data_IF_280585115823
#
_entry.id   IF_280585115823
#
_cell.length_a   1.000
_cell.length_b   1.000
_cell.length_c   1.000
_cell.angle_alpha   90.00
_cell.angle_beta   90.00
_cell.angle_gamma   90.00
#
_symmetry.space_group_name_H-M   'P 1'
#
loop_
_entity.id
_entity.type
_entity.pdbx_description
1 polymer ?
#
# COMPACT_ATOMS: atom_id res chain seq x y z
N UNK A 1 -21.49 -22.25 -4.80
CA UNK A 1 -20.95 -21.13 -3.39
C UNK A 1 -19.53 -21.19 -3.27
N UNK A 2 -18.53 -21.96 -3.40
CA UNK A 2 -17.56 -22.31 -3.45
C UNK A 2 -16.48 -21.64 -4.42
N UNK A 3 -16.98 -21.37 -5.65
CA UNK A 3 -16.72 -20.29 -6.98
C UNK A 3 -16.82 -18.93 -6.61
N UNK A 4 -17.90 -18.62 -6.03
CA UNK A 4 -18.30 -17.38 -5.39
C UNK A 4 -17.33 -16.79 -3.86
N UNK A 5 -17.37 -17.54 -2.89
CA UNK A 5 -16.26 -17.62 -2.46
C UNK A 5 -15.10 -17.32 -2.74
N UNK A 6 -14.21 -18.32 -3.23
CA UNK A 6 -12.99 -18.23 -3.97
C UNK A 6 -12.94 -16.39 -4.30
N UNK A 7 -13.86 -16.01 -5.58
CA UNK A 7 -14.00 -15.02 -6.08
C UNK A 7 -13.81 -14.06 -5.02
N UNK A 8 -14.40 -13.71 -3.79
CA UNK A 8 -14.73 -12.68 -2.99
C UNK A 8 -13.70 -12.92 -2.37
N UNK A 9 -13.13 -14.33 -2.00
CA UNK A 9 -11.77 -13.97 -1.54
C UNK A 9 -10.20 -13.26 -2.22
N UNK A 10 -10.41 -13.31 -3.17
CA UNK A 10 -9.24 -13.22 -4.47
C UNK A 10 -9.07 -11.50 -4.44
N UNK A 11 -10.89 -11.24 -4.66
CA UNK A 11 -10.95 -9.55 -5.07
C UNK A 11 -10.81 -9.00 -3.85
N UNK A 12 -11.22 -9.32 -2.42
CA UNK A 12 -10.61 -8.76 -0.85
C UNK A 12 -9.30 -8.73 -0.91
N UNK A 13 -8.65 -9.86 -1.65
CA UNK A 13 -7.16 -9.71 -1.48
C UNK A 13 -6.35 -8.66 -2.29
N UNK A 14 -6.86 -8.87 -3.36
CA UNK A 14 -6.72 -7.47 -4.36
C UNK A 14 -6.87 -6.16 -3.89
N UNK A 15 -7.84 -5.78 -3.52
CA UNK A 15 -7.68 -4.20 -2.91
C UNK A 15 -7.34 -4.25 -1.31
N UNK A 16 -6.92 -5.12 -0.61
CA UNK A 16 -6.37 -5.01 0.60
C UNK A 16 -4.35 -4.86 -0.11
N UNK A 17 -4.07 -5.56 -0.75
CA UNK A 17 -3.35 -5.53 -1.39
C UNK A 17 -2.08 -4.06 -1.83
N UNK A 18 -3.13 -3.75 -3.19
CA UNK A 18 -3.34 -2.60 -3.52
C UNK A 18 -3.27 -1.20 -2.20
N UNK A 19 -4.34 -1.12 -1.21
CA UNK A 19 -3.69 -0.10 -0.35
C UNK A 19 -2.96 -0.40 0.54
N UNK A 20 -2.57 -1.58 0.85
CA UNK A 20 -1.06 -1.70 1.74
C UNK A 20 -0.10 -1.46 1.07
N UNK A 21 0.20 -1.59 -0.47
CA UNK A 21 1.35 -0.97 -0.95
C UNK A 21 1.07 0.28 -1.22
N UNK A 22 0.39 0.79 -1.35
CA UNK A 22 0.13 2.31 -1.69
C UNK A 22 0.75 3.18 -0.11
N UNK A 23 -0.02 2.74 0.67
CA UNK A 23 0.33 2.97 2.19
C UNK A 23 1.73 3.09 2.55
N UNK A 24 2.49 1.42 2.04
CA UNK A 24 3.84 1.46 2.08
C UNK A 24 4.92 2.85 1.48
N UNK A 25 4.49 2.56 0.33
CA UNK A 25 5.30 3.96 -0.41
C UNK A 25 5.05 5.33 0.40
N UNK A 26 3.88 5.48 0.41
CA UNK A 26 3.72 6.73 1.40
C UNK A 26 4.75 6.91 2.99
N UNK A 27 4.30 5.64 3.46
CA UNK A 27 5.11 5.86 4.96
C UNK A 27 6.23 5.48 4.95
N UNK A 28 6.85 5.02 3.82
CA UNK A 28 8.28 4.48 4.19
C UNK A 28 8.97 5.22 3.00
N UNK A 29 8.43 5.66 2.13
CA UNK A 29 9.64 6.40 0.68
C UNK A 29 9.06 7.73 0.50
N UNK A 30 8.08 8.25 0.90
CA UNK A 30 7.60 9.60 1.07
C UNK A 30 6.75 10.15 -0.16
N UNK A 31 6.65 8.95 -1.04
CA UNK A 31 6.57 9.17 -2.54
C UNK A 31 5.17 7.88 -3.71
N UNK A 32 4.83 8.48 -4.30
CA UNK A 32 3.95 7.43 -5.11
C UNK A 32 4.42 6.86 -5.88
N UNK A 33 4.20 4.91 -6.42
CA UNK A 33 4.97 4.49 -6.95
C UNK A 33 4.60 4.40 -8.06
N UNK A 34 5.14 4.64 -9.49
CA UNK A 34 5.13 4.25 -10.95
C UNK A 34 4.13 3.59 -11.20
N UNK A 35 3.61 3.43 -11.90
CA UNK A 35 2.49 2.04 -12.84
C UNK A 35 2.99 1.10 -12.40
N UNK A 36 4.26 0.44 -13.18
CA UNK A 36 4.91 -0.65 -13.00
C UNK A 36 5.37 -1.18 -11.74
N UNK A 37 5.85 -0.40 -10.77
CA UNK A 37 6.57 -0.77 -9.58
C UNK A 37 5.37 -1.21 -8.29
N UNK A 38 4.15 -0.49 -8.90
CA UNK A 38 2.96 -0.96 -8.39
C UNK A 38 2.43 -1.72 -8.17
N UNK A 39 2.08 -2.16 -9.73
CA UNK A 39 1.55 -3.62 -10.69
C UNK A 39 2.80 -4.87 -10.03
N UNK A 40 3.96 -4.65 -9.83
CA UNK A 40 5.30 -5.47 -9.35
C UNK A 40 4.54 -5.72 -7.80
N UNK A 41 4.55 -4.61 -6.52
CA UNK A 41 4.57 -5.40 -5.97
C UNK A 41 2.61 -5.60 -5.30
N UNK A 42 1.40 -5.40 -6.04
CA UNK A 42 0.83 -6.22 -5.62
C UNK A 42 0.50 -6.96 -6.12
N UNK A 43 1.29 -7.90 -7.44
CA UNK A 43 1.39 -8.60 -7.66
C UNK A 43 1.82 -10.07 -6.40
N UNK A 44 3.35 -9.74 -6.02
CA UNK A 44 4.19 -10.27 -4.96
C UNK A 44 2.95 -10.39 -3.41
N UNK A 45 2.70 -9.34 -3.41
CA UNK A 45 1.37 -9.19 -2.30
C UNK A 45 0.07 -10.52 -2.43
N UNK A 46 -0.03 -10.89 -3.59
CA UNK A 46 -1.38 -11.44 -4.09
C UNK A 46 -0.73 -13.33 -4.09
N UNK A 47 0.69 -13.56 -4.52
CA UNK A 47 1.08 -14.79 -4.98
C UNK A 47 1.91 -14.98 -3.43
N UNK A 48 2.93 -14.58 -2.93
CA UNK A 48 2.91 -14.87 -1.52
C UNK A 48 2.68 -15.04 -0.51
N UNK A 49 1.03 -14.80 -0.51
CA UNK A 49 0.43 -14.19 0.84
C UNK A 49 1.59 -13.56 1.47
N UNK A 50 2.02 -12.61 1.46
CA UNK A 50 2.58 -11.46 2.32
C UNK A 50 1.99 -11.32 3.13
N UNK A 51 2.46 -11.19 4.28
CA UNK A 51 2.01 -10.56 5.68
C UNK A 51 1.95 -9.41 5.60
N UNK A 52 1.31 -8.65 6.03
CA UNK A 52 1.72 -7.21 6.16
C UNK A 52 3.05 -6.57 6.96
N UNK A 53 3.55 -7.65 7.73
CA UNK A 53 4.85 -7.61 8.14
C UNK A 53 6.00 -7.75 7.15
N UNK A 54 5.64 -8.83 6.57
CA UNK A 54 6.63 -8.69 5.24
C UNK A 54 6.90 -7.50 4.45
N UNK A 55 5.49 -7.32 4.17
CA UNK A 55 5.85 -5.11 3.18
C UNK A 55 6.25 -4.54 4.17
N UNK A 56 5.90 -4.37 5.18
CA UNK A 56 6.63 -3.59 6.24
C UNK A 56 8.07 -3.88 6.14
N UNK A 57 8.77 -4.73 6.33
CA UNK A 57 10.47 -5.49 6.24
C UNK A 57 11.12 -4.98 5.20
N UNK A 58 10.37 -5.35 3.89
CA UNK A 58 10.66 -4.87 2.60
C UNK A 58 11.39 -3.65 2.20
N UNK A 59 10.02 -2.75 2.68
CA UNK A 59 10.40 -1.26 2.59
C UNK A 59 11.24 -0.79 3.18
N UNK A 60 11.20 -1.54 4.51
CA UNK A 60 11.75 -0.35 6.05
C UNK A 60 13.91 -1.23 5.55
N UNK A 61 13.98 -2.16 5.04
CA UNK A 61 15.09 -2.68 4.81
C UNK A 61 15.79 -2.11 3.68
N UNK A 62 15.03 -1.48 2.19
CA UNK A 62 15.22 -1.37 1.14
C UNK A 62 16.40 0.19 1.52
N UNK A 63 17.53 0.31 0.39
CA UNK A 63 18.75 0.99 0.54
C UNK A 63 17.46 2.46 0.49
N UNK A 64 16.91 2.97 -0.51
CA UNK A 64 15.53 4.36 -0.28
C UNK A 64 15.10 4.58 0.53
N UNK A 65 14.89 4.04 1.60
CA UNK A 65 14.57 4.20 2.74
C UNK A 65 15.45 4.49 4.11
N UNK A 66 16.44 3.50 3.71
CA UNK A 66 17.63 4.29 4.80
C UNK A 66 18.18 5.57 4.47
N UNK A 67 18.53 5.58 3.02
CA UNK A 67 18.92 7.07 1.78
C UNK A 67 17.91 8.28 2.85
N UNK A 68 16.66 8.04 2.96
CA UNK A 68 15.74 9.43 3.09
C UNK A 68 16.09 8.97 4.87
N UNK A 69 15.93 8.37 5.28
CA UNK A 69 16.41 8.26 7.15
C UNK A 69 17.76 9.13 7.47
N UNK A 70 18.71 9.00 6.65
CA UNK A 70 20.43 9.55 6.84
C UNK A 70 19.95 11.24 6.04
N UNK A 71 19.05 11.64 5.43
CA UNK A 71 19.07 12.50 4.69
C UNK A 71 18.34 13.35 6.44
N UNK A 72 17.35 12.66 6.38
CA UNK A 72 16.16 13.84 7.47
C UNK A 72 16.84 13.90 8.49
N UNK A 73 17.99 12.85 9.42
CA UNK A 73 18.94 12.67 10.22
C UNK A 73 20.31 13.82 9.96
N UNK A 74 20.32 14.08 8.79
CA UNK A 74 21.75 14.77 8.70
C UNK A 74 20.86 16.53 8.67
N UNK A 75 19.76 16.53 8.40
CA UNK A 75 19.19 17.83 8.36
C UNK A 75 18.74 17.73 9.80
N UNK A 76 19.28 18.96 11.06
CA UNK A 76 19.41 19.27 12.38
C UNK A 76 17.56 18.91 12.45
N UNK A 77 17.08 18.57 14.23
CA UNK A 77 16.28 18.89 14.00
C UNK A 77 14.59 19.53 13.74
N UNK A 78 14.43 19.96 12.92
CA UNK A 78 13.48 21.08 12.66
C UNK A 78 12.28 19.97 13.05
N UNK A 79 11.83 20.28 14.11
CA UNK A 79 10.52 19.67 14.93
C UNK A 79 9.36 19.96 14.08
N UNK A 80 9.39 18.99 13.28
CA UNK A 80 7.57 19.19 12.62
C UNK A 80 7.96 17.85 11.29
N UNK A 81 8.49 16.96 11.25
CA UNK A 81 8.35 16.17 11.44
C UNK A 81 6.80 15.73 11.26
N UNK A 82 6.03 15.86 9.94
CA UNK A 82 4.38 16.13 10.73
C UNK A 82 3.80 14.90 10.49
N UNK A 83 3.54 14.62 11.48
CA UNK A 83 2.59 13.39 12.21
C UNK A 83 1.03 14.44 11.58
N UNK A 84 0.71 15.17 10.71
CA UNK A 84 -0.16 15.58 10.25
C UNK A 84 -0.68 15.20 8.60
N UNK A 85 -0.06 13.84 8.86
CA UNK A 85 -0.43 12.74 7.63
C UNK A 85 -1.33 11.58 8.14
N UNK A 86 -1.65 11.40 9.55
CA UNK A 86 -2.63 11.02 10.03
C UNK A 86 -3.80 11.43 9.71
N UNK A 87 -4.50 12.84 8.98
CA UNK A 87 -5.57 12.64 8.28
C UNK A 87 -5.70 11.57 7.45
N UNK A 88 -6.62 10.58 7.71
CA UNK A 88 -6.92 10.14 5.74
C UNK A 88 -7.67 10.47 5.20
N UNK A 89 -6.83 10.66 4.19
CA UNK A 89 -7.35 11.39 2.86
C UNK A 89 -8.05 10.42 2.79
N UNK A 90 -9.68 10.71 3.31
CA UNK A 90 -10.61 10.68 2.17
C UNK A 90 -10.48 9.36 0.94
N UNK A 91 -10.36 8.40 1.02
CA UNK A 91 -9.77 7.64 -0.20
C UNK A 91 -11.20 7.33 -1.11
N UNK A 92 -11.04 8.86 -2.24
CA UNK A 92 -11.72 9.12 -3.05
C UNK A 92 -12.22 7.60 -4.18
N UNK A 93 -12.46 6.65 -3.79
CA UNK A 93 -12.61 4.75 -4.68
C UNK A 93 -13.85 4.27 -4.13
N UNK A 94 -14.97 4.32 -4.07
CA UNK A 94 -16.23 3.46 -3.74
C UNK A 94 -16.13 3.71 -5.27
N UNK A 95 -15.48 3.97 -6.28
CA UNK A 95 -15.90 4.35 -7.68
C UNK A 95 -15.75 3.07 -8.15
N UNK A 96 -15.31 1.94 -8.24
CA UNK A 96 -14.80 0.72 -9.36
C UNK A 96 -15.97 -0.35 -8.47
N UNK A 97 -17.15 -0.44 -7.59
CA UNK A 97 -17.94 -1.35 -6.37
C UNK A 97 -19.04 -1.33 -6.84
N UNK A 98 -19.88 -0.32 -7.36
CA UNK A 98 -21.27 0.27 -7.38
C UNK A 98 -22.34 -0.83 -8.95
N UNK A 99 -21.43 -1.29 -9.43
CA UNK A 99 -21.83 -1.28 -10.93
C UNK A 99 -21.80 -2.80 -10.90
N UNK A 100 -21.63 -4.01 -10.18
CA UNK A 100 -21.39 -5.65 -10.35
C UNK A 100 -22.43 -6.31 -9.55
N UNK A 101 -23.27 -5.36 -8.82
CA UNK A 101 -23.88 -6.56 -7.93
C UNK A 101 -25.68 -6.07 -8.40
N UNK A 102 -25.84 -5.84 -9.49
CA UNK A 102 -27.30 -6.05 -9.82
C UNK A 102 -27.93 -7.37 -10.71
N UNK A 103 -28.47 -7.74 -9.55
CA UNK A 103 -29.16 -9.68 -11.04
C UNK A 103 -29.63 -8.81 -11.89
N UNK A 104 -29.86 -9.42 -12.70
CA UNK A 104 -30.32 -9.53 -13.88
C UNK A 104 -31.55 -10.80 -13.66
#
# INVERSE_FOLDING_TARGET
VDEVLASHQAYYQLRVCQEAVWEAFRIFLDRIPGTWEYQAWVRSCQQEALCISDIARNFSSSEEHIGLIHRVQAAAPSQKAKLSIYQPVYVPTLIYGHELWRPK
#
